data_IF_256853575315
#
_entry.id   IF_256853575315
#
_cell.length_a   1.000
_cell.length_b   1.000
_cell.length_c   1.000
_cell.angle_alpha   90.00
_cell.angle_beta   90.00
_cell.angle_gamma   90.00
#
_symmetry.space_group_name_H-M   'P 1'
#
loop_
_entity.id
_entity.type
_entity.pdbx_description
1 polymer ?
#
# COMPACT_ATOMS: atom_id res chain seq x y z
N UNK A 1 -24.81 -42.70 -27.91
CA UNK A 1 -26.46 -42.46 -27.55
C UNK A 1 -26.27 -40.93 -27.63
N UNK A 2 -27.00 -40.70 -29.44
CA UNK A 2 -27.13 -39.33 -30.23
C UNK A 2 -28.48 -39.47 -30.47
N UNK A 3 -29.20 -38.70 -29.30
CA UNK A 3 -30.54 -38.60 -30.45
C UNK A 3 -30.93 -37.29 -31.46
N UNK A 4 -31.15 -37.65 -32.09
CA UNK A 4 -31.90 -36.96 -33.38
C UNK A 4 -31.68 -35.48 -34.26
N UNK A 5 -31.12 -36.16 -35.30
CA UNK A 5 -31.61 -34.93 -36.98
C UNK A 5 -32.49 -35.64 -37.38
N UNK A 6 -32.96 -35.89 -38.36
CA UNK A 6 -33.09 -34.14 -39.51
C UNK A 6 -34.55 -34.41 -39.91
N UNK A 7 -35.28 -33.58 -40.66
CA UNK A 7 -35.36 -33.54 -42.42
C UNK A 7 -36.77 -32.94 -42.65
N UNK A 8 -36.14 -32.53 -43.98
CA UNK A 8 -36.95 -31.69 -44.64
C UNK A 8 -37.93 -30.44 -44.76
N UNK A 9 -37.33 -29.66 -45.13
CA UNK A 9 -37.81 -28.80 -46.68
C UNK A 9 -39.01 -29.59 -47.61
N UNK A 10 -39.72 -28.51 -47.80
CA UNK A 10 -40.17 -28.21 -49.23
C UNK A 10 -41.68 -27.35 -49.22
N UNK A 11 -41.76 -25.93 -49.33
CA UNK A 11 -42.03 -24.90 -50.74
C UNK A 11 -43.66 -25.22 -50.33
N UNK A 12 -44.28 -24.39 -50.68
CA UNK A 12 -45.59 -23.77 -50.97
C UNK A 12 -45.75 -22.02 -51.06
N UNK A 13 -45.31 -21.36 -51.49
CA UNK A 13 -45.92 -20.14 -52.77
C UNK A 13 -47.42 -20.39 -52.48
N UNK A 14 -47.67 -19.05 -52.51
CA UNK A 14 -49.04 -17.97 -52.59
C UNK A 14 -49.13 -18.05 -51.37
N UNK A 15 -49.89 -16.36 -50.87
CA UNK A 15 -50.21 -15.23 -51.94
C UNK A 15 -50.08 -14.21 -50.96
N UNK A 16 -49.64 -13.22 -51.89
CA UNK A 16 -49.37 -11.78 -52.04
C UNK A 16 -50.89 -11.47 -51.28
N UNK A 17 -50.75 -11.33 -50.56
CA UNK A 17 -52.47 -10.18 -49.45
C UNK A 17 -51.52 -9.48 -48.51
N UNK A 18 -51.17 -7.96 -49.47
CA UNK A 18 -50.72 -7.05 -48.49
C UNK A 18 -51.75 -6.97 -46.97
N UNK A 19 -51.37 -6.57 -45.99
CA UNK A 19 -51.75 -5.98 -45.05
C UNK A 19 -52.16 -4.84 -44.98
N UNK A 20 -52.88 -4.30 -45.14
CA UNK A 20 -53.86 -2.97 -44.87
C UNK A 20 -53.03 -2.19 -44.09
N UNK A 21 -52.20 -0.81 -44.20
CA UNK A 21 -51.05 0.07 -43.29
C UNK A 21 -51.91 -0.17 -42.24
N UNK A 22 -51.33 -0.91 -41.08
CA UNK A 22 -52.07 -0.72 -39.79
C UNK A 22 -50.86 0.79 -38.98
N UNK A 23 -52.28 1.76 -38.96
CA UNK A 23 -52.13 2.77 -38.12
C UNK A 23 -51.02 3.28 -37.21
N UNK A 24 -49.66 3.41 -37.61
CA UNK A 24 -48.35 3.85 -36.75
C UNK A 24 -49.48 4.53 -35.22
N UNK A 25 -48.95 3.66 -34.31
CA UNK A 25 -49.43 3.85 -33.19
C UNK A 25 -49.55 5.04 -32.46
N UNK A 26 -50.06 6.30 -32.65
CA UNK A 26 -49.46 7.40 -32.17
C UNK A 26 -49.22 7.48 -30.47
N UNK A 27 -48.17 7.83 -30.09
CA UNK A 27 -47.41 8.52 -28.92
C UNK A 27 -46.79 7.53 -27.99
N UNK A 28 -46.09 6.76 -28.58
CA UNK A 28 -44.59 6.42 -27.88
C UNK A 28 -43.48 6.65 -28.55
N UNK A 29 -43.37 7.82 -27.46
CA UNK A 29 -41.80 8.38 -27.69
C UNK A 29 -40.87 7.16 -27.52
N UNK A 30 -40.25 7.97 -28.87
CA UNK A 30 -38.75 6.98 -29.36
C UNK A 30 -37.97 7.37 -28.20
N UNK A 31 -37.32 5.94 -28.29
CA UNK A 31 -36.15 6.05 -26.65
C UNK A 31 -35.68 7.44 -26.55
N UNK A 32 -35.37 7.90 -25.79
CA UNK A 32 -34.60 9.58 -25.80
C UNK A 32 -33.42 9.39 -25.95
N UNK A 33 -32.79 9.76 -27.06
CA UNK A 33 -31.33 9.53 -26.74
C UNK A 33 -30.66 9.77 -25.77
N UNK A 34 -29.96 8.79 -25.60
CA UNK A 34 -28.74 8.92 -25.04
C UNK A 34 -28.03 10.08 -24.03
N UNK A 35 -27.79 11.02 -24.99
CA UNK A 35 -27.18 11.86 -24.78
C UNK A 35 -28.47 12.96 -24.08
N UNK A 36 -29.29 13.13 -24.51
CA UNK A 36 -30.38 14.14 -24.15
C UNK A 36 -30.74 13.29 -22.68
N UNK A 37 -31.02 12.49 -22.39
CA UNK A 37 -31.16 11.69 -21.23
C UNK A 37 -30.20 11.48 -20.09
N UNK A 38 -28.85 11.69 -20.42
CA UNK A 38 -27.38 12.05 -20.04
C UNK A 38 -27.69 13.52 -19.48
N UNK A 39 -27.93 14.27 -20.36
CA UNK A 39 -28.12 16.07 -19.91
C UNK A 39 -29.10 16.28 -18.94
N UNK A 40 -30.60 15.81 -19.43
CA UNK A 40 -31.67 16.04 -17.97
C UNK A 40 -31.22 15.56 -16.98
N UNK A 41 -30.20 14.10 -16.46
CA UNK A 41 -29.89 13.92 -15.43
C UNK A 41 -29.01 14.61 -14.76
N UNK A 42 -27.77 15.15 -15.29
CA UNK A 42 -26.60 16.10 -14.96
C UNK A 42 -26.90 17.33 -15.17
N UNK A 43 -28.18 18.28 -15.49
CA UNK A 43 -28.41 19.48 -15.23
C UNK A 43 -28.67 20.13 -14.03
N UNK A 44 -29.19 19.31 -13.12
CA UNK A 44 -29.30 19.62 -11.73
C UNK A 44 -28.10 20.20 -10.88
N UNK A 45 -27.10 19.26 -11.32
CA UNK A 45 -25.51 18.88 -11.05
C UNK A 45 -24.63 19.54 -11.43
N UNK A 46 -24.79 20.52 -12.34
CA UNK A 46 -23.63 20.74 -13.12
C UNK A 46 -23.24 21.74 -12.07
N UNK A 47 -23.45 22.96 -11.66
CA UNK A 47 -22.58 23.81 -11.02
C UNK A 47 -22.18 23.01 -10.14
N UNK A 48 -22.64 22.09 -9.26
CA UNK A 48 -22.22 21.40 -7.83
C UNK A 48 -20.65 20.45 -8.40
N UNK A 49 -20.66 20.02 -9.73
CA UNK A 49 -19.86 19.27 -10.52
C UNK A 49 -18.63 20.14 -11.09
N UNK A 50 -18.84 21.40 -11.25
CA UNK A 50 -18.02 22.70 -11.78
C UNK A 50 -17.16 22.75 -10.77
N UNK A 51 -18.05 22.88 -9.26
CA UNK A 51 -17.51 23.53 -8.11
C UNK A 51 -17.25 22.55 -7.35
N UNK A 52 -16.95 21.01 -7.84
CA UNK A 52 -15.72 20.07 -6.99
C UNK A 52 -14.87 20.08 -7.71
N UNK A 53 -15.05 20.10 -9.51
CA UNK A 53 -14.03 20.43 -10.75
C UNK A 53 -12.93 21.44 -10.17
N UNK A 54 -13.18 22.74 -9.99
CA UNK A 54 -12.07 23.80 -9.53
C UNK A 54 -11.90 23.20 -8.27
N UNK A 55 -12.59 23.23 -7.21
CA UNK A 55 -11.20 22.80 -5.99
C UNK A 55 -10.41 21.25 -5.85
N UNK A 56 -11.15 20.85 -6.79
CA UNK A 56 -9.50 19.32 -6.97
C UNK A 56 -8.80 20.39 -7.54
N UNK A 57 -8.73 21.26 -8.79
CA UNK A 57 -7.72 21.47 -9.38
C UNK A 57 -6.82 22.37 -8.70
N UNK A 58 -7.70 23.21 -7.54
CA UNK A 58 -7.04 23.86 -6.83
C UNK A 58 -5.91 23.27 -5.56
N UNK A 59 -6.62 22.22 -4.79
CA UNK A 59 -5.60 21.01 -4.25
C UNK A 59 -4.52 20.76 -4.87
N UNK A 60 -4.67 20.39 -6.41
CA UNK A 60 -3.38 19.57 -7.22
C UNK A 60 -3.11 20.69 -7.67
N UNK A 61 -3.18 22.01 -7.76
CA UNK A 61 -2.32 23.00 -8.42
C UNK A 61 -1.37 23.52 -7.21
N UNK A 62 -1.37 22.90 -6.01
CA UNK A 62 -0.44 23.23 -4.70
C UNK A 62 -0.49 24.93 -4.25
N UNK A 63 -2.10 25.19 -4.35
CA UNK A 63 -2.49 26.14 -3.32
C UNK A 63 -2.45 25.37 -2.09
N UNK A 64 -1.99 25.91 -0.93
CA UNK A 64 -1.99 25.15 0.69
C UNK A 64 -3.12 25.13 0.77
N UNK A 65 -3.51 23.45 0.64
CA UNK A 65 -5.15 23.59 0.77
C UNK A 65 -5.07 22.79 2.57
N UNK A 66 -5.63 23.01 3.48
CA UNK A 66 -5.52 22.00 4.90
C UNK A 66 -6.21 20.52 4.65
N UNK A 67 -5.71 19.86 5.18
CA UNK A 67 -6.24 18.24 5.28
C UNK A 67 -7.08 18.05 5.33
N UNK A 68 -8.14 18.84 5.91
CA UNK A 68 -9.45 18.79 6.46
C UNK A 68 -10.72 19.39 5.52
N UNK A 69 -9.98 20.37 4.50
CA UNK A 69 -10.75 20.49 3.39
C UNK A 69 -10.57 20.18 2.39
N UNK A 70 -9.26 18.77 2.34
CA UNK A 70 -8.92 17.80 1.34
C UNK A 70 -10.12 16.34 1.52
N UNK A 71 -9.87 16.54 2.66
CA UNK A 71 -10.87 15.30 3.29
C UNK A 71 -12.17 15.54 3.13
N UNK A 72 -12.89 17.11 3.17
CA UNK A 72 -13.91 17.22 2.82
C UNK A 72 -14.76 17.38 1.22
N UNK A 73 -13.80 17.53 0.62
CA UNK A 73 -13.86 18.03 -0.43
C UNK A 73 -14.09 16.66 -1.35
N UNK A 74 -13.40 15.25 -1.05
CA UNK A 74 -13.48 13.67 -1.15
C UNK A 74 -14.78 13.35 -0.29
N UNK A 75 -14.94 13.72 0.28
CA UNK A 75 -16.51 13.72 1.01
C UNK A 75 -17.53 13.83 0.26
N UNK A 76 -17.63 15.36 -0.21
CA UNK A 76 -18.46 16.03 -0.66
C UNK A 76 -18.89 15.32 -2.58
N UNK A 77 -17.53 15.09 -3.01
CA UNK A 77 -17.45 13.86 -4.11
C UNK A 77 -18.23 13.09 -4.49
N UNK A 78 -18.26 12.25 -3.32
CA UNK A 78 -18.48 10.89 -3.13
C UNK A 78 -19.87 10.95 -2.82
N UNK A 79 -20.45 11.91 -2.40
CA UNK A 79 -21.89 11.91 -1.64
C UNK A 79 -22.23 12.57 -3.06
N UNK A 80 -21.60 13.47 -3.81
CA UNK A 80 -22.31 14.07 -5.40
C UNK A 80 -22.55 13.01 -5.98
N UNK A 81 -21.61 12.38 -6.31
CA UNK A 81 -21.34 11.17 -7.14
C UNK A 81 -22.71 9.64 -7.40
N UNK A 82 -22.55 9.54 -5.35
CA UNK A 82 -23.59 8.72 -5.20
C UNK A 82 -25.00 9.33 -5.33
N UNK A 83 -25.62 10.62 -5.56
CA UNK A 83 -26.74 11.04 -6.22
C UNK A 83 -27.02 10.94 -7.30
N UNK A 84 -25.84 11.32 -7.78
CA UNK A 84 -26.00 11.23 -9.80
C UNK A 84 -26.36 10.04 -10.25
N UNK A 85 -25.65 8.58 -9.62
CA UNK A 85 -26.10 7.27 -9.99
C UNK A 85 -25.64 7.24 -11.48
N UNK A 86 -24.71 7.76 -11.92
CA UNK A 86 -24.24 7.34 -13.72
C UNK A 86 -22.89 6.53 -12.79
N UNK A 87 -22.67 5.86 -14.17
CA UNK A 87 -21.30 4.72 -14.71
C UNK A 87 -20.08 6.01 -14.33
N UNK A 88 -18.52 5.63 -14.65
CA UNK A 88 -17.64 5.95 -14.64
C UNK A 88 -17.24 6.91 -16.07
N UNK A 89 -17.88 5.97 -16.97
CA UNK A 89 -17.84 6.54 -18.08
C UNK A 89 -18.69 8.07 -18.67
N UNK A 90 -20.03 7.66 -18.25
CA UNK A 90 -20.87 8.83 -18.20
C UNK A 90 -20.42 10.46 -17.63
N UNK A 91 -19.37 9.59 -16.10
CA UNK A 91 -19.20 11.11 -15.38
C UNK A 91 -17.83 11.68 -15.89
N UNK A 92 -17.54 10.91 -16.81
CA UNK A 92 -16.05 11.28 -17.21
C UNK A 92 -16.23 12.34 -18.73
N UNK A 93 -17.16 11.64 -19.29
CA UNK A 93 -17.40 12.29 -20.64
C UNK A 93 -18.73 13.67 -20.11
N UNK A 94 -19.01 13.65 -18.74
CA UNK A 94 -19.73 15.08 -18.45
C UNK A 94 -18.29 16.03 -17.69
N UNK A 95 -16.76 15.32 -17.61
CA UNK A 95 -15.52 16.72 -17.15
C UNK A 95 -15.82 15.90 -16.04
N UNK A 96 -16.39 14.86 -15.05
CA UNK A 96 -15.84 15.04 -13.80
C UNK A 96 -14.72 14.33 -13.50
N UNK A 97 -13.65 15.04 -12.73
CA UNK A 97 -12.17 15.13 -12.37
C UNK A 97 -11.90 13.51 -11.84
N UNK A 98 -12.67 12.28 -12.40
CA UNK A 98 -12.23 11.11 -11.92
C UNK A 98 -10.90 10.67 -11.03
N UNK A 99 -9.54 11.04 -12.01
CA UNK A 99 -8.23 10.55 -11.68
C UNK A 99 -7.88 10.98 -10.88
N UNK A 100 -8.42 12.25 -10.46
CA UNK A 100 -7.96 13.22 -9.39
C UNK A 100 -8.21 13.09 -8.20
N UNK A 101 -9.69 12.67 -8.33
CA UNK A 101 -10.53 12.04 -7.25
C UNK A 101 -10.00 10.62 -6.02
N UNK A 102 -9.77 9.93 -7.46
CA UNK A 102 -9.26 9.00 -6.88
C UNK A 102 -7.58 9.23 -5.89
N UNK A 103 -6.71 9.94 -6.90
CA UNK A 103 -5.43 9.62 -6.78
C UNK A 103 -5.74 10.96 -4.60
N UNK A 104 -6.65 11.86 -4.47
CA UNK A 104 -6.76 12.49 -3.26
C UNK A 104 -7.46 10.92 -2.35
N UNK A 105 -8.46 10.55 -3.16
CA UNK A 105 -9.03 8.89 -1.87
C UNK A 105 -7.45 8.49 -1.67
N UNK A 106 -7.16 7.80 -2.43
CA UNK A 106 -6.10 7.01 -2.22
C UNK A 106 -4.51 7.50 -1.10
N UNK A 107 -4.39 8.56 -1.70
CA UNK A 107 -3.42 9.77 -0.71
C UNK A 107 -4.23 9.76 0.86
N UNK A 108 -5.25 9.96 1.04
CA UNK A 108 -6.19 9.94 2.24
C UNK A 108 -6.28 8.98 2.91
N UNK A 109 -6.60 8.05 1.85
CA UNK A 109 -6.07 6.55 2.83
C UNK A 109 -4.75 5.71 3.05
N UNK A 110 -3.95 6.22 2.55
CA UNK A 110 -2.58 5.93 3.20
C UNK A 110 -2.50 7.08 4.24
N UNK A 111 -2.90 7.76 4.70
CA UNK A 111 -3.05 8.47 5.91
C UNK A 111 -3.43 8.07 6.89
N UNK A 112 -5.05 7.55 6.81
CA UNK A 112 -5.40 7.02 7.56
C UNK A 112 -4.95 5.14 8.08
N UNK A 113 -4.32 4.94 7.03
CA UNK A 113 -3.41 3.64 7.84
C UNK A 113 -1.95 4.21 8.35
N UNK A 114 -1.43 5.10 8.15
CA UNK A 114 -0.42 5.51 8.72
C UNK A 114 -0.99 5.47 10.33
N UNK A 115 -1.86 6.90 10.26
CA UNK A 115 -2.77 6.63 12.02
C UNK A 115 -3.40 6.02 12.62
N UNK A 116 -3.54 4.33 11.62
CA UNK A 116 -4.37 3.19 12.15
C UNK A 116 -3.06 2.72 12.98
N UNK A 117 -1.60 2.83 11.94
CA UNK A 117 -0.21 2.38 12.52
C UNK A 117 0.17 2.57 13.43
N UNK A 118 -0.02 3.59 13.93
CA UNK A 118 0.55 4.33 15.18
C UNK A 118 -0.53 3.99 16.41
N UNK A 119 -1.64 3.76 16.46
CA UNK A 119 -2.59 3.34 17.51
C UNK A 119 -2.35 1.44 17.31
N UNK A 120 -1.72 1.01 16.38
CA UNK A 120 -1.35 -0.63 16.56
C UNK A 120 0.02 -0.52 17.31
N UNK A 121 0.90 0.52 17.11
CA UNK A 121 1.74 0.08 17.45
C UNK A 121 2.07 0.65 19.01
N UNK A 122 1.44 1.80 19.64
CA UNK A 122 1.50 2.61 20.77
C UNK A 122 0.61 0.87 21.20
N UNK A 123 -0.71 0.20 20.81
CA UNK A 123 -1.18 -0.82 22.15
C UNK A 123 0.06 -2.24 21.52
N UNK A 124 0.50 -2.09 21.03
CA UNK A 124 1.94 -3.56 20.84
C UNK A 124 2.79 -2.68 22.04
N UNK A 125 2.95 -1.86 22.00
CA UNK A 125 4.23 -1.11 23.54
C UNK A 125 3.54 -1.50 24.74
N UNK A 126 2.12 -1.34 24.79
CA UNK A 126 1.38 -1.26 26.17
C UNK A 126 0.84 -2.56 26.39
N UNK A 127 1.07 -3.44 25.38
CA UNK A 127 0.05 -4.89 25.93
C UNK A 127 1.40 -5.62 26.18
N UNK A 128 1.45 -6.54 27.11
CA UNK A 128 2.14 -7.66 27.30
C UNK A 128 1.44 -8.63 27.58
N UNK A 129 1.84 -9.85 26.45
CA UNK A 129 3.24 -9.87 25.50
C UNK A 129 2.87 -9.70 24.13
N UNK A 130 3.57 -8.84 23.07
CA UNK A 130 3.29 -8.84 21.96
C UNK A 130 4.92 -9.57 21.71
N UNK A 131 4.95 -10.09 20.56
CA UNK A 131 6.19 -11.18 20.41
C UNK A 131 6.97 -10.25 19.40
N UNK A 132 8.27 -10.97 19.33
CA UNK A 132 9.20 -10.05 18.66
C UNK A 132 8.93 -10.03 17.40
N UNK A 133 8.09 -11.20 16.87
CA UNK A 133 7.38 -11.16 15.00
C UNK A 133 6.79 -9.66 15.19
N UNK A 134 5.85 -9.66 15.87
CA UNK A 134 4.75 -8.44 15.27
C UNK A 134 5.58 -7.18 15.81
N UNK A 135 6.68 -7.00 16.65
CA UNK A 135 7.08 -5.45 16.85
C UNK A 135 7.92 -5.60 15.67
N UNK A 136 8.66 -6.58 14.99
CA UNK A 136 9.10 -6.65 13.69
C UNK A 136 8.61 -5.97 12.96
N UNK A 137 7.52 -6.89 12.18
CA UNK A 137 6.31 -6.91 11.60
C UNK A 137 5.66 -5.11 11.37
N UNK A 138 5.80 -4.37 12.77
CA UNK A 138 5.51 -3.04 12.88
C UNK A 138 6.62 -1.98 12.44
N UNK A 139 7.47 -2.22 12.49
CA UNK A 139 8.77 -1.60 12.22
C UNK A 139 8.83 -1.31 10.54
N UNK A 140 8.72 -2.58 10.02
CA UNK A 140 8.81 -2.83 8.41
C UNK A 140 7.49 -1.95 7.95
N UNK A 141 6.06 -2.32 8.42
CA UNK A 141 5.17 -1.52 8.10
C UNK A 141 5.14 -0.09 7.73
N UNK A 142 6.16 0.59 9.23
CA UNK A 142 6.18 2.02 8.94
C UNK A 142 6.94 2.58 7.87
N UNK A 143 8.06 1.56 7.96
CA UNK A 143 9.31 1.64 6.96
C UNK A 143 8.20 2.12 5.56
N UNK A 144 7.58 0.64 5.40
CA UNK A 144 6.63 0.79 3.79
C UNK A 144 5.59 1.95 4.05
N UNK A 145 4.73 2.20 4.81
CA UNK A 145 3.88 3.55 5.12
C UNK A 145 4.13 4.67 5.20
N UNK A 146 5.50 5.09 5.38
CA UNK A 146 6.02 6.08 5.35
C UNK A 146 6.62 6.70 4.01
N UNK A 147 6.89 5.49 3.39
CA UNK A 147 7.91 5.58 1.61
C UNK A 147 6.51 5.94 1.40
N UNK A 148 4.82 5.43 1.33
CA UNK A 148 3.82 5.63 0.50
C UNK A 148 3.31 6.90 0.91
N UNK A 149 3.58 7.49 2.03
CA UNK A 149 2.63 8.87 2.47
C UNK A 149 3.60 9.78 1.91
N UNK A 150 4.53 9.21 1.73
CA UNK A 150 5.12 10.64 1.35
C UNK A 150 5.13 10.76 -0.64
N UNK A 151 5.00 9.66 -0.59
CA UNK A 151 4.80 9.51 -2.33
C UNK A 151 3.10 10.09 -2.51
N UNK A 152 2.63 9.90 -1.40
CA UNK A 152 1.03 10.45 -1.59
C UNK A 152 1.02 11.65 -1.59
N UNK A 153 1.99 12.50 -0.82
CA UNK A 153 2.17 14.02 -0.63
C UNK A 153 2.77 14.50 -1.77
N UNK A 154 3.73 14.15 -2.21
CA UNK A 154 4.44 14.71 -3.82
C UNK A 154 3.18 14.46 -5.04
N UNK A 155 2.21 13.92 -4.68
CA UNK A 155 0.77 13.53 -5.66
C UNK A 155 0.10 14.51 -5.24
N UNK A 156 -0.18 15.49 -4.51
CA UNK A 156 -1.46 15.74 -4.04
C UNK A 156 -1.03 17.62 -3.92
N UNK A 157 0.60 17.82 -4.26
CA UNK A 157 0.44 19.11 -5.43
C UNK A 157 0.61 20.37 -4.00
N UNK A 158 0.20 20.62 -2.96
CA UNK A 158 0.25 21.27 -2.54
C UNK A 158 -0.95 21.17 -1.08
N UNK A 159 -1.25 20.27 -0.70
CA UNK A 159 -1.83 19.54 0.40
C UNK A 159 -0.89 19.18 1.73
N UNK A 160 -0.83 20.04 2.93
CA UNK A 160 -0.33 19.82 3.89
C UNK A 160 -0.78 18.79 4.38
N UNK A 161 0.23 17.15 4.47
CA UNK A 161 -0.13 16.26 5.18
C UNK A 161 1.04 16.41 6.63
N UNK A 162 1.36 17.26 6.81
CA UNK A 162 2.24 17.50 8.02
C UNK A 162 3.27 16.33 8.25
N UNK A 163 3.83 16.24 7.23
CA UNK A 163 4.48 14.83 7.11
C UNK A 163 5.69 14.96 8.51
N UNK A 164 6.40 16.41 8.50
CA UNK A 164 7.32 16.11 9.89
C UNK A 164 6.44 15.95 11.27
N UNK A 165 5.49 16.44 11.26
CA UNK A 165 4.90 16.41 12.39
C UNK A 165 4.44 15.01 12.88
N UNK A 166 3.78 14.09 11.62
CA UNK A 166 3.81 12.76 11.86
C UNK A 166 5.17 11.92 12.48
N UNK A 167 6.14 12.30 11.38
CA UNK A 167 7.58 12.44 11.70
C UNK A 167 8.35 12.25 13.59
N UNK A 168 7.73 13.38 14.12
CA UNK A 168 8.09 13.95 15.36
C UNK A 168 7.12 13.16 16.05
N UNK A 169 5.81 12.74 16.07
CA UNK A 169 5.00 11.90 16.77
C UNK A 169 5.55 10.56 16.56
N UNK A 170 5.83 9.70 15.37
CA UNK A 170 6.56 8.36 15.35
C UNK A 170 7.73 8.03 15.93
N UNK A 171 8.55 9.27 16.01
CA UNK A 171 10.28 8.38 16.37
C UNK A 171 10.00 8.22 17.48
N UNK A 172 9.34 8.70 18.86
CA UNK A 172 9.70 7.88 20.41
C UNK A 172 9.01 6.76 20.18
N UNK A 173 8.08 6.42 19.51
CA UNK A 173 7.31 5.15 19.33
C UNK A 173 8.18 4.19 18.55
N UNK A 174 8.96 4.46 17.56
CA UNK A 174 9.80 3.32 16.90
C UNK A 174 11.10 3.28 17.83
N UNK A 175 11.22 4.16 18.35
CA UNK A 175 12.54 3.57 19.33
C UNK A 175 12.22 2.84 20.57
N UNK A 176 10.98 2.70 20.79
CA UNK A 176 10.47 1.85 21.87
C UNK A 176 10.46 0.76 21.48
N UNK A 177 9.71 0.71 20.52
CA UNK A 177 9.79 -0.78 19.37
C UNK A 177 11.31 -1.14 19.03
N UNK A 178 12.08 -0.41 18.61
CA UNK A 178 13.10 -0.68 18.92
C UNK A 178 13.64 -1.32 20.06
N UNK A 179 14.15 -0.46 20.86
CA UNK A 179 14.26 -1.34 22.19
C UNK A 179 13.70 -2.52 22.66
N UNK A 180 12.41 -2.70 22.50
CA UNK A 180 11.42 -3.58 22.64
C UNK A 180 12.13 -5.14 21.73
N UNK A 181 12.36 -4.56 20.65
CA UNK A 181 12.86 -5.91 19.36
C UNK A 181 14.62 -6.21 20.00
N UNK A 182 15.52 -5.33 20.24
CA UNK A 182 16.39 -5.53 21.17
C UNK A 182 16.51 -6.51 22.54
N UNK A 183 15.57 -6.34 23.27
CA UNK A 183 15.28 -7.16 24.74
C UNK A 183 14.97 -8.32 24.39
N UNK A 184 13.61 -8.42 23.72
CA UNK A 184 13.17 -9.48 23.25
C UNK A 184 14.12 -10.31 22.23
N UNK A 185 14.78 -9.95 21.11
CA UNK A 185 15.49 -10.46 20.48
C UNK A 185 17.04 -10.96 21.60
N UNK A 186 17.31 -10.55 22.06
CA UNK A 186 18.41 -11.42 23.29
C UNK A 186 17.65 -12.20 24.07
N UNK A 187 16.33 -12.48 24.43
CA UNK A 187 15.70 -13.51 24.95
C UNK A 187 14.74 -14.59 24.60
N UNK A 188 14.00 -14.33 23.14
CA UNK A 188 13.85 -15.06 22.15
C UNK A 188 14.97 -16.31 21.47
N UNK A 189 14.54 -17.28 20.92
CA UNK A 189 14.91 -18.36 20.09
C UNK A 189 15.09 -18.14 18.56
N UNK A 190 13.68 -17.24 18.31
CA UNK A 190 13.73 -17.07 16.65
C UNK A 190 14.45 -16.33 16.39
N UNK A 191 15.70 -16.92 15.72
CA UNK A 191 16.80 -16.58 15.19
C UNK A 191 16.55 -15.54 13.55
N UNK A 192 15.26 -16.14 13.28
CA UNK A 192 14.88 -15.98 12.03
C UNK A 192 14.56 -14.60 11.55
N UNK A 193 13.61 -14.26 12.28
CA UNK A 193 12.89 -12.64 12.93
C UNK A 193 13.55 -11.84 13.17
N UNK A 194 14.60 -12.25 14.20
CA UNK A 194 16.09 -11.09 14.58
C UNK A 194 16.59 -11.07 13.33
N UNK A 195 16.92 -11.98 12.32
CA UNK A 195 17.90 -11.61 11.32
C UNK A 195 17.14 -10.81 9.74
N UNK A 196 15.66 -10.89 10.14
CA UNK A 196 14.88 -9.72 9.73
C UNK A 196 14.99 -8.35 10.48
N UNK A 197 14.99 -8.28 10.90
CA UNK A 197 15.36 -6.94 12.11
C UNK A 197 16.41 -6.25 11.73
N UNK A 198 18.11 -7.20 11.57
CA UNK A 198 18.87 -6.70 11.65
C UNK A 198 19.00 -6.42 9.73
N UNK A 199 18.39 -7.03 9.13
CA UNK A 199 18.46 -6.61 7.39
C UNK A 199 17.96 -5.43 7.52
N UNK A 200 16.67 -5.09 8.08
CA UNK A 200 16.20 -3.71 8.04
C UNK A 200 16.94 -2.40 8.32
N UNK A 201 17.69 -2.60 9.81
CA UNK A 201 18.63 -2.02 11.01
C UNK A 201 19.83 -1.78 9.83
N UNK A 202 20.28 -2.63 8.79
CA UNK A 202 21.67 -2.64 8.22
C UNK A 202 21.25 -2.25 6.68
N UNK A 203 20.46 -2.12 6.35
CA UNK A 203 19.87 -1.97 5.04
C UNK A 203 19.86 -0.03 4.94
N UNK A 204 20.68 0.49 4.18
CA UNK A 204 20.72 2.02 4.23
C UNK A 204 19.35 2.72 4.05
N UNK A 205 18.40 2.36 3.07
CA UNK A 205 17.12 2.73 2.82
C UNK A 205 16.49 2.88 4.34
N UNK A 206 16.39 1.24 4.82
CA UNK A 206 15.52 1.25 5.87
C UNK A 206 15.99 1.75 6.91
N UNK A 207 17.19 2.39 7.38
CA UNK A 207 17.64 3.20 8.25
C UNK A 207 17.35 4.58 7.74
N UNK A 208 17.71 5.34 6.57
CA UNK A 208 17.78 6.46 6.30
C UNK A 208 16.33 6.82 6.56
N UNK A 209 14.94 5.97 5.96
CA UNK A 209 13.91 6.19 6.61
C UNK A 209 13.12 6.33 8.09
N UNK A 210 14.05 5.11 9.39
CA UNK A 210 13.73 5.19 10.76
C UNK A 210 14.66 6.12 11.26
N UNK A 211 15.52 6.94 11.05
CA UNK A 211 16.52 7.68 11.71
C UNK A 211 16.30 8.72 10.76
N UNK A 212 16.44 9.06 9.86
CA UNK A 212 16.79 10.41 9.22
C UNK A 212 15.83 11.18 8.69
N UNK A 213 14.45 10.10 8.33
CA UNK A 213 13.14 11.28 7.94
C UNK A 213 12.21 11.32 9.59
N UNK A 214 11.83 9.72 10.29
CA UNK A 214 10.95 9.25 11.38
C UNK A 214 11.75 9.90 12.69
N UNK A 215 12.87 9.71 12.43
CA UNK A 215 13.49 10.44 14.15
C UNK A 215 13.75 9.40 15.17
N UNK A 216 13.79 8.32 14.65
CA UNK A 216 13.71 6.93 15.50
C UNK A 216 15.42 7.09 16.38
N UNK A 217 15.63 6.41 16.94
CA UNK A 217 17.00 6.21 17.86
C UNK A 217 17.38 5.32 17.13
N UNK A 218 18.26 4.43 16.77
CA UNK A 218 18.57 3.26 16.05
C UNK A 218 19.63 2.50 17.48
N UNK A 219 19.30 1.21 17.67
CA UNK A 219 20.32 0.48 18.36
C UNK A 219 22.16 0.95 18.26
N UNK A 220 23.03 1.51 19.54
CA UNK A 220 24.03 1.45 19.30
C UNK A 220 24.87 0.14 18.26
N UNK A 221 26.06 0.59 17.66
CA UNK A 221 26.57 -0.30 17.14
C UNK A 221 26.97 -1.87 17.93
N UNK A 222 27.30 -1.03 19.47
CA UNK A 222 27.34 -2.41 20.05
C UNK A 222 26.16 -3.29 20.06
N UNK A 223 25.14 -2.88 20.47
CA UNK A 223 24.36 -3.70 20.58
C UNK A 223 23.65 -4.50 19.18
N UNK A 224 24.05 -3.85 18.40
CA UNK A 224 23.70 -4.21 16.92
C UNK A 224 25.08 -5.64 16.45
N UNK A 225 26.60 -5.57 17.39
CA UNK A 225 26.88 -6.96 17.59
C UNK A 225 26.63 -7.78 17.94
N UNK A 226 25.99 -7.36 19.67
CA UNK A 226 25.44 -8.51 20.33
C UNK A 226 24.64 -9.33 19.87
N UNK A 227 23.53 -8.65 18.96
CA UNK A 227 22.48 -9.49 18.32
C UNK A 227 22.89 -10.00 17.32
N UNK A 228 24.24 -9.56 16.64
CA UNK A 228 24.13 -10.49 15.23
C UNK A 228 25.46 -12.32 16.26
N UNK A 229 25.87 -11.49 17.14
CA UNK A 229 26.78 -12.67 18.05
C UNK A 229 25.42 -13.33 18.17
N UNK A 230 24.62 -13.05 18.47
CA UNK A 230 23.22 -14.04 19.41
C UNK A 230 23.01 -14.66 18.16
N UNK A 231 22.51 -14.11 17.05
CA UNK A 231 22.06 -15.13 15.82
C UNK A 231 23.06 -15.66 14.91
N UNK A 232 24.33 -15.64 15.21
CA UNK A 232 25.59 -16.75 14.91
C UNK A 232 25.58 -17.45 15.70
N UNK A 233 25.58 -17.53 16.93
CA UNK A 233 25.39 -18.48 18.13
C UNK A 233 24.44 -19.51 17.84
N UNK A 234 23.60 -19.47 17.60
CA UNK A 234 21.95 -19.74 17.30
C UNK A 234 21.96 -20.99 15.83
N UNK A 235 22.55 -20.11 14.70
CA UNK A 235 22.64 -20.47 13.53
C UNK A 235 23.78 -21.61 13.54
N UNK A 236 24.91 -21.36 14.22
CA UNK A 236 25.95 -22.43 14.62
C UNK A 236 25.66 -23.65 15.70
N UNK A 237 24.14 -24.42 16.30
CA UNK A 237 24.08 -25.13 16.84
C UNK A 237 24.52 -26.82 16.21
N UNK A 238 24.50 -27.59 17.20
CA UNK A 238 25.36 -28.55 18.04
C UNK A 238 25.73 -29.52 16.66
N UNK A 239 25.23 -29.55 15.88
CA UNK A 239 25.24 -30.57 14.95
C UNK A 239 26.03 -30.30 13.52
N UNK A 240 27.10 -29.13 13.65
CA UNK A 240 28.02 -29.04 12.48
C UNK A 240 29.47 -29.51 12.91
N UNK A 241 29.76 -30.94 12.82
CA UNK A 241 31.00 -32.10 12.68
C UNK A 241 32.30 -31.08 12.35
N UNK A 242 32.71 -30.22 13.14
CA UNK A 242 34.76 -29.34 12.99
C UNK A 242 34.84 -31.02 13.00
N UNK A 243 35.08 -31.23 11.63
CA UNK A 243 36.45 -32.37 11.18
C UNK A 243 37.47 -32.60 12.14
N UNK A 244 37.79 -33.61 12.23
CA UNK A 244 39.09 -33.79 13.74
C UNK A 244 39.82 -34.47 12.19
N UNK A 245 40.38 -34.12 11.18
CA UNK A 245 41.20 -34.02 10.50
C UNK A 245 42.83 -33.50 10.49
N UNK A 246 43.69 -33.86 11.46
CA UNK A 246 44.60 -34.63 11.32
C UNK A 246 45.51 -34.54 10.48
N UNK A 247 46.22 -33.10 10.66
CA UNK A 247 47.43 -33.01 9.90
C UNK A 247 48.77 -32.58 11.18
N UNK A 248 49.40 -33.69 11.15
CA UNK A 248 50.55 -33.57 12.13
C UNK A 248 51.46 -32.27 11.57
N UNK A 249 52.59 -31.87 12.12
CA UNK A 249 53.73 -31.03 11.71
C UNK A 249 54.78 -31.97 10.94
N UNK A 250 55.19 -31.44 9.78
CA UNK A 250 56.34 -32.38 9.46
C UNK A 250 57.57 -31.03 10.11
N UNK A 251 58.21 -32.03 11.23
CA UNK A 251 59.44 -31.73 11.39
C UNK A 251 60.73 -31.31 10.50
N UNK A 252 61.41 -30.63 10.00
CA UNK A 252 62.67 -30.35 9.99
C UNK A 252 63.80 -30.82 10.19
N UNK A 253 64.12 -31.84 9.55
CA UNK A 253 65.27 -32.33 10.35
C UNK A 253 66.46 -31.47 10.68
N UNK A 254 67.32 -31.84 11.26
CA UNK A 254 68.78 -31.39 12.25
C UNK A 254 70.40 -31.20 11.28
N UNK A 255 70.56 -30.50 10.75
CA UNK A 255 71.72 -30.75 9.67
C UNK A 255 73.04 -31.23 10.99
N UNK A 256 73.70 -31.71 10.66
CA UNK A 256 74.87 -32.34 11.48
C UNK A 256 76.08 -31.34 11.66
N UNK A 257 76.85 -31.54 12.87
CA UNK A 257 77.85 -29.89 12.94
C UNK A 257 79.20 -31.07 12.46
N UNK A 258 80.00 -30.41 11.60
CA UNK A 258 81.25 -31.09 10.93
C UNK A 258 82.65 -29.66 11.12
N UNK A 259 83.11 -29.73 12.05
CA UNK A 259 84.07 -28.90 12.17
C UNK A 259 85.54 -30.34 11.74
N UNK A 260 86.47 -29.57 11.31
CA UNK A 260 88.02 -29.04 12.09
C UNK A 260 87.98 -27.55 11.78
#
# INVERSE_FOLDING_TARGET
ASYFAPVLRRLSKQETTSPEPQAAHPGMPFAEAKDAALQRKLSPHLAEMDTVARRVEEVLSGRSTRLAEVRQLAQEAAALRARMCLSDEALLAAGWPLEALRRMRGSLDRLDAWEALLKDAQRGIEARPTSLAGAVDLLEKFVGAWGALKAAGAGLGGADLELERRARVAGPLLSALLDRVVTEGKASQDSATLRRCMVLLCDMAGRQVLQGELGAELPQAQTMRDLAAVVQARSAGPGSPAAPGAGAPPQPDAAPVLAP
#
